data_IF_098380290756
#
_entry.id   IF_098380290756
#
_cell.length_a   1.000
_cell.length_b   1.000
_cell.length_c   1.000
_cell.angle_alpha   90.00
_cell.angle_beta   90.00
_cell.angle_gamma   90.00
#
_symmetry.space_group_name_H-M   'P 1'
#
loop_
_entity.id
_entity.type
_entity.pdbx_description
1 polymer ?
#
# COMPACT_ATOMS: atom_id res chain seq x y z
N UNK A 1 25.00 -8.22 -7.22
CA UNK A 1 24.22 -8.52 -7.27
C UNK A 1 23.07 -7.61 -5.65
N UNK A 2 24.10 -7.64 -4.47
CA UNK A 2 22.56 -6.63 -3.31
C UNK A 2 22.73 -5.35 -3.70
N UNK A 3 23.41 -4.95 -4.68
CA UNK A 3 23.04 -3.01 -4.77
C UNK A 3 21.27 -3.03 -5.64
N UNK A 4 21.90 -3.75 -5.83
CA UNK A 4 20.07 -4.45 -7.37
C UNK A 4 18.97 -4.70 -6.53
N UNK A 5 19.14 -5.80 -5.18
CA UNK A 5 18.10 -6.13 -4.64
C UNK A 5 17.70 -5.27 -3.61
N UNK A 6 18.88 -4.36 -2.36
CA UNK A 6 18.70 -3.35 -2.25
C UNK A 6 17.80 -2.13 -2.95
N UNK A 7 18.26 -1.52 -3.76
CA UNK A 7 17.94 -0.69 -5.04
C UNK A 7 15.87 -1.16 -4.39
N UNK A 8 15.49 -2.46 -4.98
CA UNK A 8 14.26 -3.09 -5.16
C UNK A 8 13.24 -2.73 -3.84
N UNK A 9 14.11 -2.92 -2.73
CA UNK A 9 13.49 -3.11 -1.78
C UNK A 9 13.10 -1.56 -1.06
N UNK A 10 14.43 -0.76 -1.59
CA UNK A 10 14.09 0.57 -0.92
C UNK A 10 12.92 1.33 -1.81
N UNK A 11 12.50 0.74 -3.24
CA UNK A 11 11.77 1.40 -3.93
C UNK A 11 10.14 0.55 -3.29
N UNK A 12 10.09 -0.58 -3.05
CA UNK A 12 8.67 -1.42 -2.31
C UNK A 12 8.55 -0.38 -0.77
N UNK A 13 9.51 0.28 -0.14
CA UNK A 13 9.18 0.82 1.21
C UNK A 13 8.67 1.92 1.24
N UNK A 14 9.11 2.96 -0.42
CA UNK A 14 8.67 4.02 -0.55
C UNK A 14 6.91 4.51 -0.89
N UNK A 15 6.95 3.35 -2.05
CA UNK A 15 5.64 3.14 -2.23
C UNK A 15 4.29 2.26 -0.83
N UNK A 16 5.18 1.84 0.13
CA UNK A 16 4.53 0.83 0.73
C UNK A 16 4.10 2.46 1.53
N UNK A 17 4.79 3.02 1.77
CA UNK A 17 4.34 4.57 3.14
C UNK A 17 3.33 5.26 2.02
N UNK A 18 3.57 5.37 0.64
CA UNK A 18 2.60 6.46 0.35
C UNK A 18 1.40 5.91 0.16
N UNK A 19 1.07 4.40 0.12
CA UNK A 19 0.02 4.02 0.20
C UNK A 19 -0.92 3.57 1.54
N UNK A 20 0.15 3.63 2.38
CA UNK A 20 -0.40 3.39 3.91
C UNK A 20 -1.14 4.99 4.10
N UNK A 21 -0.20 5.76 3.13
CA UNK A 21 -0.40 7.47 3.83
C UNK A 21 -1.82 7.32 3.09
N UNK A 22 -2.64 6.94 2.10
CA UNK A 22 -3.36 7.41 1.82
C UNK A 22 -4.79 6.49 1.72
N UNK A 23 -4.33 5.16 2.48
CA UNK A 23 -5.49 4.25 3.15
C UNK A 23 -5.78 5.09 4.68
N UNK A 24 -4.73 5.59 5.18
CA UNK A 24 -4.83 6.41 6.62
C UNK A 24 -6.16 7.89 6.40
N UNK A 25 -5.28 8.51 5.27
CA UNK A 25 -6.10 9.48 5.03
C UNK A 25 -8.00 9.35 4.46
N UNK A 26 -7.90 8.09 3.79
CA UNK A 26 -9.28 7.84 3.73
C UNK A 26 -10.03 7.18 5.21
N UNK A 27 -9.43 6.55 6.07
CA UNK A 27 -10.15 6.47 7.61
C UNK A 27 -10.29 7.49 8.49
N UNK A 28 -9.34 9.11 8.15
CA UNK A 28 -9.44 9.96 8.21
C UNK A 28 -10.89 10.44 7.63
N UNK A 29 -10.75 10.71 6.97
CA UNK A 29 -12.22 11.20 5.91
C UNK A 29 -13.42 10.17 6.20
N UNK A 30 -13.37 9.44 6.61
CA UNK A 30 -14.39 8.37 6.99
C UNK A 30 -14.86 9.02 8.28
N UNK A 31 -13.98 9.00 9.53
CA UNK A 31 -14.45 10.07 10.77
C UNK A 31 -14.56 11.00 10.71
N UNK A 32 -14.39 11.55 10.07
CA UNK A 32 -14.89 13.20 9.91
C UNK A 32 -16.20 12.88 9.50
N UNK A 33 -16.58 11.85 8.34
CA UNK A 33 -17.77 11.73 7.73
C UNK A 33 -19.01 11.54 8.90
N UNK A 34 -18.29 10.31 9.61
CA UNK A 34 -19.02 10.57 10.67
C UNK A 34 -19.35 11.09 11.79
N UNK A 35 -18.33 11.88 11.64
CA UNK A 35 -18.32 13.03 12.97
C UNK A 35 -19.70 14.60 12.41
N UNK A 36 -19.64 14.53 10.91
CA UNK A 36 -20.50 15.36 10.23
C UNK A 36 -21.51 15.38 9.90
N UNK A 37 -22.10 13.76 10.14
CA UNK A 37 -23.00 13.33 9.45
C UNK A 37 -23.56 13.36 8.03
N UNK A 38 -22.29 13.84 7.34
CA UNK A 38 -22.44 13.98 5.63
C UNK A 38 -22.08 12.53 4.80
N UNK A 39 -23.44 11.61 4.67
CA UNK A 39 -23.54 10.50 3.72
C UNK A 39 -22.10 10.59 2.62
N UNK A 40 -21.94 11.45 1.59
CA UNK A 40 -21.21 11.53 1.07
C UNK A 40 -19.58 11.62 1.53
N UNK A 41 -19.07 12.16 2.36
CA UNK A 41 -18.12 12.74 3.07
C UNK A 41 -17.96 10.86 3.30
N UNK A 42 -18.87 10.11 4.25
CA UNK A 42 -18.22 8.58 4.48
C UNK A 42 -18.01 7.73 3.44
N UNK A 43 -18.81 7.86 2.25
CA UNK A 43 -18.58 6.74 0.93
C UNK A 43 -17.28 7.10 0.65
N UNK A 44 -16.80 8.69 0.41
CA UNK A 44 -15.91 9.13 -0.03
C UNK A 44 -14.84 8.30 0.79
N UNK A 45 -14.34 9.08 1.47
CA UNK A 45 -13.81 8.00 2.84
C UNK A 45 -13.85 6.31 2.79
N UNK A 46 -14.65 5.59 2.45
CA UNK A 46 -14.58 4.39 2.44
C UNK A 46 -13.67 4.20 1.13
N UNK A 47 -14.30 4.47 -0.40
CA UNK A 47 -13.52 4.56 -1.50
C UNK A 47 -11.90 4.83 -1.83
N UNK A 48 -11.94 5.64 -1.05
CA UNK A 48 -10.52 6.07 -0.55
C UNK A 48 -9.81 5.23 0.06
N UNK A 49 -9.86 4.77 1.52
CA UNK A 49 -9.50 3.53 2.13
C UNK A 49 -9.50 2.42 0.80
N UNK A 50 -10.49 2.10 0.42
CA UNK A 50 -10.60 0.60 -0.68
C UNK A 50 -9.12 0.34 -1.60
N UNK A 51 -9.59 1.82 -2.02
CA UNK A 51 -7.75 2.11 -3.00
C UNK A 51 -6.81 1.81 -2.54
N UNK A 52 -6.36 2.23 -1.46
CA UNK A 52 -5.34 2.70 -0.92
C UNK A 52 -4.98 0.80 -0.09
N UNK A 53 -5.89 0.61 0.26
CA UNK A 53 -5.49 -1.08 0.80
C UNK A 53 -5.81 -1.64 -0.71
N UNK A 54 -6.23 -1.46 -1.54
CA UNK A 54 -6.02 -2.78 -2.95
C UNK A 54 -4.17 -2.66 -3.49
N UNK A 55 -3.75 -1.13 -3.10
CA UNK A 55 -2.44 -1.23 -3.56
C UNK A 55 -1.12 -1.42 -2.60
N UNK A 56 -1.84 -1.79 -1.39
CA UNK A 56 -1.20 -2.13 -0.57
C UNK A 56 -0.70 -3.70 -0.42
N UNK A 57 -2.15 -4.09 -0.79
CA UNK A 57 -2.10 -5.94 -1.20
C UNK A 57 -1.48 -5.71 -2.81
N UNK A 58 -1.51 -5.42 -3.59
CA UNK A 58 -0.75 -5.11 -4.92
C UNK A 58 0.35 -5.45 -4.51
N UNK A 59 1.17 -4.52 -3.81
CA UNK A 59 2.58 -4.21 -3.10
C UNK A 59 2.72 -5.48 -2.59
N UNK A 60 2.20 -6.29 -1.68
CA UNK A 60 2.65 -6.57 -0.96
C UNK A 60 2.90 -8.40 -1.69
N UNK A 61 2.04 -8.21 -2.48
CA UNK A 61 2.46 -9.39 -3.93
C UNK A 61 3.08 -9.64 -4.83
N UNK A 62 3.70 -8.32 -4.86
CA UNK A 62 4.62 -7.97 -5.78
C UNK A 62 5.80 -8.33 -4.93
N UNK A 63 6.36 -7.99 -3.91
CA UNK A 63 7.19 -7.95 -2.63
C UNK A 63 7.34 -9.54 -2.54
N UNK A 64 6.47 -10.26 -2.82
CA UNK A 64 6.44 -11.51 -2.60
C UNK A 64 7.36 -12.37 -3.65
N UNK A 65 6.49 -11.84 -4.87
CA UNK A 65 7.25 -12.44 -6.15
C UNK A 65 8.55 -12.19 -6.37
N UNK A 66 8.80 -11.15 -5.79
CA UNK A 66 10.59 -10.42 -5.98
C UNK A 66 11.32 -11.24 -4.97
N UNK A 67 10.39 -11.91 -3.97
CA UNK A 67 11.00 -12.90 -2.87
C UNK A 67 11.28 -14.09 -3.56
N UNK A 68 10.50 -14.25 -4.46
CA UNK A 68 10.59 -15.65 -4.89
C UNK A 68 11.50 -15.70 -5.98
N UNK A 69 11.72 -14.57 -6.91
CA UNK A 69 12.53 -14.75 -7.82
C UNK A 69 13.98 -14.64 -7.16
N UNK A 70 14.44 -13.99 -6.16
CA UNK A 70 16.06 -13.81 -5.32
C UNK A 70 16.27 -14.91 -5.00
N UNK A 71 15.26 -16.07 -4.21
CA UNK A 71 15.17 -17.05 -3.85
C UNK A 71 15.72 -18.17 -5.05
N UNK A 72 15.61 -17.71 -6.49
CA UNK A 72 15.25 -18.64 -7.30
C UNK A 72 16.85 -18.50 -7.95
N UNK A 73 17.38 -17.56 -7.82
CA UNK A 73 18.63 -17.31 -8.33
C UNK A 73 19.72 -16.87 -7.41
N UNK A 74 19.33 -17.37 -6.03
CA UNK A 74 20.44 -17.98 -4.76
C UNK A 74 20.73 -18.98 -5.20
N UNK A 75 19.75 -20.10 -5.56
CA UNK A 75 19.85 -21.63 -5.26
C UNK A 75 20.45 -21.84 -6.65
N UNK A 76 20.54 -21.20 -7.93
CA UNK A 76 21.83 -21.73 -8.98
C UNK A 76 23.14 -21.08 -8.86
#
# INVERSE_FOLDING_TARGET
MENNLNAMYLILIVYAIAFALITFAGVVVIVIGFGKEKKNLKLAGIVITGIGFKLLVILGCFALYMKYIASLTSNL
#
